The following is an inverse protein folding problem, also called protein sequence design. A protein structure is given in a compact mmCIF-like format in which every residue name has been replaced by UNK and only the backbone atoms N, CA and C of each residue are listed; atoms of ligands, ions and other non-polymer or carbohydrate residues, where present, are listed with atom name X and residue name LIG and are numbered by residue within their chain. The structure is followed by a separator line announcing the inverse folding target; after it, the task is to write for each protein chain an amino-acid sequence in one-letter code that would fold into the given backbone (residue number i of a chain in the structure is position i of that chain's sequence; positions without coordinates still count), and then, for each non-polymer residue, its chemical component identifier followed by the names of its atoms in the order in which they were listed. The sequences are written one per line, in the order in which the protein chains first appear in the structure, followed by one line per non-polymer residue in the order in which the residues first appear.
data_IF_623433958930
#
_entry.id   IF_623433958930
#
_cell.length_a   1.000
_cell.length_b   1.000
_cell.length_c   1.000
_cell.angle_alpha   90.00
_cell.angle_beta   90.00
_cell.angle_gamma   90.00
#
_symmetry.space_group_name_H-M   'P 1'
#
loop_
_entity.id
_entity.type
_entity.pdbx_description
1 polymer ?
#
# COMPACT_ATOMS: atom_id res chain seq x y z
N UNK A 1 -8.01 -2.37 3.83
CA UNK A 1 -8.21 -1.62 2.87
C UNK A 1 -8.91 -2.39 1.92
N UNK A 2 -8.75 -3.65 1.53
CA UNK A 2 -9.00 -4.83 0.55
C UNK A 2 -10.52 -5.58 1.76
N UNK A 3 -10.14 -5.63 2.53
CA UNK A 3 -11.24 -6.76 3.63
C UNK A 3 -12.45 -5.81 3.65
N UNK A 4 -12.27 -4.49 3.75
CA UNK A 4 -13.50 -3.26 3.56
C UNK A 4 -14.14 -3.47 2.29
N UNK A 5 -13.01 -3.53 1.21
CA UNK A 5 -14.25 -3.29 -0.30
C UNK A 5 -14.84 -4.85 -0.25
N UNK A 6 -14.05 -5.95 -0.07
CA UNK A 6 -14.98 -7.85 0.11
C UNK A 6 -16.20 -7.26 1.21
N UNK A 7 -16.06 -6.94 2.42
CA UNK A 7 -17.27 -6.98 3.02
C UNK A 7 -18.41 -5.74 2.48
N UNK A 8 -17.64 -4.51 1.72
CA UNK A 8 -19.07 -3.53 1.40
C UNK A 8 -19.60 -4.24 0.11
N UNK A 9 -18.90 -4.98 -0.41
CA UNK A 9 -19.53 -5.93 -2.00
C UNK A 9 -19.68 -7.48 -1.53
N UNK A 10 -19.55 -7.94 -1.01
CA UNK A 10 -20.34 -9.22 -0.34
C UNK A 10 -19.39 -10.46 -0.94
N UNK A 11 -17.52 -9.93 -1.01
CA UNK A 11 -16.98 -10.91 -1.55
C UNK A 11 -16.23 -11.69 -0.35
N UNK A 12 -16.00 -12.83 -0.53
CA UNK A 12 -15.74 -13.75 0.75
C UNK A 12 -13.99 -14.02 0.74
N UNK A 13 -13.58 -13.66 -0.79
CA UNK A 13 -12.50 -14.43 -1.22
C UNK A 13 -11.45 -12.87 -2.31
N UNK A 14 -10.69 -12.52 -2.16
CA UNK A 14 -10.28 -11.88 -3.21
C UNK A 14 -10.07 -12.65 -4.53
N UNK A 15 -10.86 -11.42 -5.34
CA UNK A 15 -10.62 -12.02 -6.86
C UNK A 15 -9.71 -12.27 -7.55
N UNK A 16 -9.29 -13.37 -7.91
CA UNK A 16 -8.00 -13.87 -8.74
C UNK A 16 -8.15 -13.41 -10.06
N UNK A 17 -7.00 -13.91 -10.94
CA UNK A 17 -7.14 -13.50 -12.20
C UNK A 17 -7.90 -14.38 -13.16
N UNK A 18 -8.47 -13.86 -13.99
CA UNK A 18 -9.69 -14.72 -14.78
C UNK A 18 -8.92 -15.15 -15.68
N UNK A 19 -7.49 -15.53 -16.11
CA UNK A 19 -7.07 -16.14 -16.78
C UNK A 19 -6.24 -17.39 -16.47
N UNK A 20 -5.32 -17.00 -15.49
CA UNK A 20 -4.03 -17.54 -15.11
C UNK A 20 -4.62 -17.72 -13.71
N UNK A 21 -5.14 -17.57 -12.93
CA UNK A 21 -5.61 -17.83 -11.23
C UNK A 21 -4.86 -16.86 -10.37
N UNK A 22 -3.72 -15.93 -10.76
CA UNK A 22 -2.74 -15.42 -9.83
C UNK A 22 -3.64 -14.10 -9.58
N UNK A 23 -2.91 -13.88 -8.14
CA UNK A 23 -3.57 -12.28 -7.44
C UNK A 23 -3.25 -11.56 -8.07
N UNK A 24 -4.31 -10.54 -8.18
CA UNK A 24 -4.54 -8.85 -9.03
C UNK A 24 -4.64 -8.06 -8.25
N UNK A 25 -4.03 -7.05 -8.41
CA UNK A 25 -3.92 -6.11 -7.90
C UNK A 25 -5.28 -4.92 -7.61
N UNK A 26 -5.65 -4.67 -5.97
CA UNK A 26 -6.68 -3.34 -5.60
C UNK A 26 -6.40 -2.17 -6.25
N UNK A 27 -7.45 -1.99 -6.73
CA UNK A 27 -7.28 -0.21 -7.27
C UNK A 27 -7.59 1.02 -6.84
N UNK A 28 -7.89 0.49 -5.32
CA UNK A 28 -8.83 1.56 -4.43
C UNK A 28 -10.15 0.92 -4.49
N UNK A 29 -10.80 1.74 -3.63
CA UNK A 29 -12.25 0.94 -3.04
C UNK A 29 -13.35 1.22 -4.39
N UNK A 30 -12.90 2.45 -5.05
CA UNK A 30 -14.03 2.98 -6.27
C UNK A 30 -14.00 1.96 -7.34
N UNK A 31 -12.29 1.17 -7.61
CA UNK A 31 -12.29 0.47 -8.59
C UNK A 31 -12.41 -0.89 -8.33
N UNK A 32 -12.07 -1.25 -7.23
CA UNK A 32 -12.00 -2.69 -6.71
C UNK A 32 -10.66 -3.07 -7.18
N UNK A 33 -10.65 -4.37 -7.38
CA UNK A 33 -10.08 -5.43 -8.02
C UNK A 33 -9.90 -5.52 -9.06
N UNK A 34 -8.84 -5.13 -9.77
CA UNK A 34 -8.42 -6.04 -11.38
C UNK A 34 -9.05 -7.32 -11.39
N UNK A 35 -9.80 -7.56 -12.73
CA UNK A 35 -10.15 -8.54 -13.25
C UNK A 35 -8.64 -9.71 -13.68
N UNK A 36 -7.43 -8.77 -14.44
CA UNK A 36 -6.25 -9.24 -14.34
C UNK A 36 -4.88 -8.93 -14.30
N UNK A 37 -4.77 -9.95 -13.55
CA UNK A 37 -2.39 -9.76 -13.08
C UNK A 37 -2.24 -8.54 -13.66
N UNK A 38 -2.15 -8.88 -15.70
CA UNK A 38 -1.32 -7.93 -16.38
C UNK A 38 -2.37 -8.05 -17.84
N UNK A 39 -1.76 -7.02 -18.89
CA UNK A 39 -2.09 -7.12 -20.29
C UNK A 39 -2.50 -8.43 -21.07
N UNK A 40 -1.42 -8.90 -20.60
CA UNK A 40 -1.34 -9.81 -21.80
C UNK A 40 -1.89 -11.18 -20.78
N UNK A 41 -2.75 -11.39 -19.65
CA UNK A 41 -3.42 -11.95 -19.28
C UNK A 41 -4.94 -11.53 -19.65
N UNK A 42 -5.51 -10.35 -19.73
CA UNK A 42 -6.56 -9.88 -20.53
C UNK A 42 -6.93 -9.79 -21.72
N UNK A 43 -5.22 -9.52 -22.69
CA UNK A 43 -5.36 -10.64 -24.42
C UNK A 43 -5.63 -11.64 -24.11
N UNK A 44 -5.24 -12.69 -23.28
CA UNK A 44 -5.07 -14.00 -23.55
C UNK A 44 -6.62 -14.74 -22.95
N UNK A 45 -7.47 -13.73 -22.65
CA UNK A 45 -8.33 -14.43 -21.87
C UNK A 45 -9.12 -14.98 -23.08
N UNK A 46 -9.98 -16.14 -22.72
CA UNK A 46 -10.15 -17.40 -23.67
C UNK A 46 -11.92 -16.18 -24.13
N UNK A 47 -12.63 -16.33 -23.03
CA UNK A 47 -14.04 -15.29 -22.78
C UNK A 47 -14.19 -14.13 -23.61
N UNK A 48 -13.02 -13.01 -23.30
CA UNK A 48 -13.11 -12.10 -24.05
C UNK A 48 -12.73 -11.91 -25.22
N UNK A 49 -11.78 -12.94 -25.64
CA UNK A 49 -11.31 -13.56 -26.75
C UNK A 49 -12.70 -14.10 -27.91
N UNK A 50 -13.35 -14.67 -27.17
CA UNK A 50 -14.88 -15.11 -28.02
C UNK A 50 -15.58 -14.18 -28.00
N UNK A 51 -15.87 -13.28 -27.31
CA UNK A 51 -16.94 -12.26 -27.28
C UNK A 51 -16.68 -11.05 -28.36
N UNK A 52 -15.32 -10.79 -28.27
CA UNK A 52 -14.76 -10.11 -29.39
C UNK A 52 -14.73 -9.92 -30.31
N UNK A 53 -14.57 -11.88 -31.01
CA UNK A 53 -14.97 -12.01 -32.31
C UNK A 53 -16.43 -12.60 -32.63
N UNK A 54 -17.43 -12.97 -31.81
CA UNK A 54 -18.83 -13.06 -31.88
C UNK A 54 -19.14 -11.37 -32.21
N UNK A 55 -19.02 -10.38 -31.07
CA UNK A 55 -19.06 -8.90 -31.54
C UNK A 55 -18.95 -8.42 -32.82
N UNK A 56 -18.13 -9.09 -33.01
CA UNK A 56 -17.15 -8.76 -34.26
C UNK A 56 -18.03 -9.13 -35.82
N UNK A 57 -18.23 -10.54 -35.85
CA UNK A 57 -18.74 -11.58 -36.77
C UNK A 57 -20.44 -10.58 -36.70
N UNK A 58 -20.91 -10.32 -35.78
CA UNK A 58 -22.27 -9.89 -35.48
C UNK A 58 -22.62 -8.58 -36.19
N UNK A 59 -21.41 -7.57 -36.25
CA UNK A 59 -21.57 -6.09 -36.91
C UNK A 59 -20.86 -6.33 -38.29
N UNK A 60 -20.13 -7.25 -38.68
CA UNK A 60 -19.35 -6.85 -40.18
C UNK A 60 -19.53 -8.22 -40.88
N UNK A 61 -19.41 -9.40 -40.77
CA UNK A 61 -19.67 -10.58 -41.23
C UNK A 61 -18.35 -11.04 -41.54
N UNK A 62 -17.39 -10.42 -41.86
CA UNK A 62 -16.19 -10.95 -42.47
C UNK A 62 -15.00 -11.12 -41.45
N UNK A 63 -14.01 -12.14 -41.42
CA UNK A 63 -13.14 -12.15 -40.87
C UNK A 63 -11.88 -10.96 -40.83
N UNK A 64 -11.54 -10.61 -39.47
CA UNK A 64 -10.89 -9.34 -39.35
C UNK A 64 -9.20 -9.12 -40.12
N UNK A 65 -8.72 -10.40 -40.30
CA UNK A 65 -7.62 -10.26 -41.14
C UNK A 65 -7.63 -10.02 -42.58
N UNK A 66 -8.88 -10.49 -43.17
CA UNK A 66 -9.61 -10.38 -44.68
C UNK A 66 -9.41 -8.55 -44.41
N UNK A 67 -10.38 -8.09 -43.63
CA UNK A 67 -10.33 -6.83 -44.02
C UNK A 67 -9.27 -5.50 -43.50
N UNK A 68 -7.94 -6.03 -42.82
CA UNK A 68 -6.91 -5.69 -42.39
C UNK A 68 -6.34 -5.46 -43.63
N UNK A 69 -6.43 -7.14 -44.65
CA UNK A 69 -5.89 -6.91 -45.72
C UNK A 69 -6.27 -6.47 -47.30
N UNK A 70 -7.91 -6.49 -46.94
CA UNK A 70 -8.39 -5.76 -47.96
C UNK A 70 -7.82 -3.93 -47.82
N UNK A 71 -8.39 -3.09 -46.85
CA UNK A 71 -7.60 -2.22 -46.40
C UNK A 71 -5.85 -1.68 -46.94
N UNK A 72 -5.10 -2.52 -46.25
CA UNK A 72 -3.87 -2.29 -47.01
C UNK A 72 -3.65 -2.16 -48.45
N UNK A 73 -4.33 -3.09 -49.09
CA UNK A 73 -4.06 -2.73 -51.00
C UNK A 73 -4.92 -2.04 -51.14
N UNK A 74 -6.12 -1.64 -50.34
CA UNK A 74 -6.63 -0.35 -50.76
C UNK A 74 -5.74 1.03 -50.68
N UNK A 75 -4.69 0.86 -49.39
CA UNK A 75 -4.30 2.29 -49.27
C UNK A 75 -2.55 1.60 -49.98
N UNK A 76 -2.27 1.05 -49.75
CA UNK A 76 -1.15 0.75 -50.75
C UNK A 76 -1.64 1.13 -52.39
N UNK A 77 -2.64 0.82 -52.89
CA UNK A 77 -2.68 1.44 -54.53
C UNK A 77 -3.08 3.15 -54.40
N UNK A 78 -3.85 3.63 -53.28
CA UNK A 78 -4.32 5.18 -53.37
C UNK A 78 -3.01 6.03 -52.97
N UNK A 79 -2.37 5.32 -52.13
CA UNK A 79 -1.18 6.06 -50.91
C UNK A 79 0.00 5.47 -51.00
N UNK A 80 0.43 4.62 -51.48
CA UNK A 80 1.88 3.85 -51.48
C UNK A 80 1.98 3.67 -50.09
N UNK A 81 1.15 3.46 -49.40
CA UNK A 81 1.70 3.55 -47.59
C UNK A 81 0.67 2.04 -47.52
N UNK A 82 0.50 1.29 -46.44
CA UNK A 82 -0.17 0.67 -45.74
C UNK A 82 -1.09 1.46 -44.91
N UNK A 83 -0.63 2.06 -44.45
CA UNK A 83 -1.03 3.30 -43.55
C UNK A 83 -1.08 4.62 -44.03
N UNK A 84 -2.39 5.30 -44.22
CA UNK A 84 -2.69 6.70 -44.77
C UNK A 84 -1.52 7.67 -44.24
N UNK A 85 -1.67 7.82 -42.88
CA UNK A 85 -0.53 8.33 -42.11
C UNK A 85 0.82 8.57 -42.08
N UNK A 86 1.89 7.36 -42.73
CA UNK A 86 2.76 7.28 -43.34
C UNK A 86 3.45 8.01 -44.21
N UNK A 87 1.84 8.24 -45.04
CA UNK A 87 2.33 9.27 -46.27
C UNK A 87 2.40 10.50 -45.96
N UNK A 88 3.98 11.65 -45.85
CA UNK A 88 4.28 12.30 -45.40
C UNK A 88 2.84 13.71 -45.58
N UNK A 89 2.61 13.77 -47.06
CA UNK A 89 1.63 14.55 -47.68
C UNK A 89 0.41 14.41 -46.68
N UNK A 90 -0.22 13.20 -46.73
CA UNK A 90 -1.58 13.34 -45.61
C UNK A 90 -1.20 13.40 -44.90
N UNK A 91 -0.31 12.84 -43.78
CA UNK A 91 -0.04 13.52 -42.39
C UNK A 91 -0.31 15.41 -42.34
N UNK A 92 0.57 15.71 -42.92
CA UNK A 92 0.44 17.43 -43.37
C UNK A 92 -0.46 18.12 -43.26
N UNK A 93 -1.76 17.33 -44.45
CA UNK A 93 -2.87 17.70 -44.70
C UNK A 93 -4.06 18.03 -43.33
N UNK A 94 -3.71 16.57 -43.01
CA UNK A 94 -3.91 16.23 -41.55
C UNK A 94 -4.34 17.39 -39.92
N UNK A 95 -2.37 17.66 -40.17
CA UNK A 95 -2.29 18.91 -38.85
C UNK A 95 -2.78 19.62 -39.66
N UNK A 96 -2.69 20.06 -40.52
CA UNK A 96 -3.28 21.51 -41.27
C UNK A 96 -5.18 21.82 -40.63
N UNK A 97 -4.95 20.39 -41.58
CA UNK A 97 -6.95 20.33 -40.90
C UNK A 97 -7.38 20.53 -39.33
N UNK A 98 -6.88 19.92 -38.56
CA UNK A 98 -6.23 19.95 -37.46
C UNK A 98 -6.17 21.19 -36.64
N UNK A 99 -5.14 21.95 -37.42
CA UNK A 99 -5.07 23.76 -36.81
C UNK A 99 -6.01 24.70 -37.06
N UNK A 100 -6.54 24.40 -38.32
CA UNK A 100 -7.47 25.42 -38.79
C UNK A 100 -8.73 25.06 -38.03
N UNK A 101 -9.19 23.81 -37.44
CA UNK A 101 -10.29 23.18 -36.54
C UNK A 101 -10.19 23.49 -35.19
N UNK A 102 -9.09 24.40 -34.97
CA UNK A 102 -8.94 24.92 -33.53
C UNK A 102 -8.06 23.49 -32.08
N UNK A 103 -6.90 22.91 -33.28
CA UNK A 103 -6.91 21.61 -32.51
C UNK A 103 -6.96 20.44 -32.52
N UNK A 104 -6.76 19.25 -31.50
CA UNK A 104 -7.09 17.92 -31.73
C UNK A 104 -8.00 18.13 -30.22
N UNK A 105 -9.01 17.20 -30.75
CA UNK A 105 -10.09 16.93 -29.71
C UNK A 105 -10.39 17.75 -28.20
N UNK A 106 -10.63 17.77 -27.46
CA UNK A 106 -10.89 18.68 -26.18
C UNK A 106 -10.10 20.07 -26.30
N UNK A 107 -8.99 20.21 -27.06
CA UNK A 107 -8.25 21.62 -27.43
C UNK A 107 -9.22 22.28 -27.75
N UNK A 108 -10.00 21.78 -29.21
CA UNK A 108 -10.85 22.72 -29.57
C UNK A 108 -11.92 23.04 -28.64
N UNK A 109 -12.68 24.58 -28.83
CA UNK A 109 -13.51 24.65 -27.45
C UNK A 109 -15.12 24.43 -28.30
N UNK A 110 -15.18 24.58 -29.31
CA UNK A 110 -16.43 23.49 -30.44
C UNK A 110 -16.87 22.41 -29.64
N UNK A 111 -15.45 21.58 -29.58
CA UNK A 111 -15.58 20.03 -29.68
C UNK A 111 -16.28 19.76 -27.57
N UNK A 112 -15.68 20.80 -27.25
CA UNK A 112 -15.86 20.83 -25.57
C UNK A 112 -17.23 20.74 -25.30
N UNK A 113 -17.39 22.22 -26.16
CA UNK A 113 -18.99 22.57 -26.04
C UNK A 113 -20.36 21.89 -26.43
N UNK A 114 -20.10 20.96 -27.74
CA UNK A 114 -20.65 19.67 -28.14
C UNK A 114 -20.88 18.81 -27.20
N UNK A 115 -19.15 18.59 -26.66
CA UNK A 115 -19.86 16.85 -25.91
C UNK A 115 -20.50 17.38 -24.72
N UNK A 116 -20.17 18.44 -23.59
CA UNK A 116 -20.88 19.26 -22.74
C UNK A 116 -22.19 19.06 -23.01
N UNK A 117 -22.91 19.78 -23.89
CA UNK A 117 -24.48 19.36 -24.49
C UNK A 117 -24.99 17.94 -24.77
N UNK A 118 -24.43 17.18 -25.76
CA UNK A 118 -24.69 16.06 -25.23
C UNK A 118 -24.53 15.15 -24.40
N UNK A 119 -24.03 15.23 -23.42
CA UNK A 119 -23.65 15.26 -21.38
C UNK A 119 -25.04 15.37 -20.71
N UNK A 120 -25.24 16.51 -21.25
CA UNK A 120 -26.12 17.40 -20.83
C UNK A 120 -27.68 17.15 -21.00
N UNK A 121 -27.98 16.67 -22.60
CA UNK A 121 -29.04 16.01 -23.02
C UNK A 121 -29.24 14.37 -22.65
N UNK A 122 -28.07 14.15 -22.40
CA UNK A 122 -27.98 12.53 -22.22
C UNK A 122 -28.16 12.02 -20.70
N UNK A 123 -28.04 12.77 -20.13
CA UNK A 123 -27.63 12.72 -18.62
C UNK A 123 -28.44 13.94 -17.54
N UNK A 124 -28.79 14.92 -18.18
CA UNK A 124 -29.27 16.08 -17.18
C UNK A 124 -27.77 16.97 -16.71
N UNK A 125 -26.68 16.57 -17.57
CA UNK A 125 -25.67 17.38 -16.28
C UNK A 125 -24.72 17.83 -17.05
N UNK A 126 -23.53 18.68 -17.40
CA UNK A 126 -22.26 19.07 -17.88
C UNK A 126 -21.12 18.15 -17.72
N UNK A 127 -21.17 17.51 -16.68
CA UNK A 127 -20.21 16.12 -16.43
C UNK A 127 -20.68 14.75 -16.68
N UNK A 128 -20.03 13.97 -17.28
CA UNK A 128 -20.13 12.72 -17.96
C UNK A 128 -19.60 12.00 -16.40
N UNK A 129 -20.26 12.31 -15.13
CA UNK A 129 -19.40 11.39 -13.93
C UNK A 129 -19.22 10.14 -14.36
N UNK A 130 -18.28 9.40 -14.04
CA UNK A 130 -17.93 7.52 -14.16
C UNK A 130 -19.30 7.20 -13.54
N UNK A 131 -19.88 6.26 -14.10
CA UNK A 131 -21.05 5.83 -13.38
C UNK A 131 -21.17 5.47 -11.97
N UNK A 132 -21.62 6.68 -10.40
CA UNK A 132 -21.33 6.24 -9.31
C UNK A 132 -22.88 5.16 -9.20
N UNK A 133 -22.68 4.24 -8.71
CA UNK A 133 -23.96 3.09 -8.39
C UNK A 133 -24.87 4.36 -7.65
N UNK A 134 -26.32 3.67 -7.70
CA UNK A 134 -27.46 4.31 -7.28
C UNK A 134 -26.35 3.81 -5.53
N UNK A 135 -26.69 2.50 -5.28
CA UNK A 135 -25.81 2.53 -3.69
C UNK A 135 -25.33 3.81 -2.92
N UNK A 136 -24.33 4.00 -3.83
CA UNK A 136 -23.12 5.30 -2.91
C UNK A 136 -24.01 6.39 -3.43
N UNK A 137 -25.36 6.67 -4.29
CA UNK A 137 -26.11 7.85 -4.09
C UNK A 137 -26.62 7.81 -3.13
N UNK A 138 -27.27 6.88 -2.80
CA UNK A 138 -28.39 6.55 -1.33
C UNK A 138 -27.62 6.71 -0.12
N UNK A 139 -25.81 6.42 -0.31
CA UNK A 139 -25.24 6.11 1.01
C UNK A 139 -24.84 7.88 1.39
N UNK A 140 -24.82 8.72 0.00
CA UNK A 140 -24.14 9.97 0.24
C UNK A 140 -24.81 11.27 1.00
N UNK A 141 -25.49 10.88 2.34
CA UNK A 141 -26.95 11.69 2.29
C UNK A 141 -25.83 13.03 2.95
N UNK A 142 -26.88 13.96 3.29
CA UNK A 142 -26.63 15.37 4.15
C UNK A 142 -26.18 15.09 5.23
N UNK A 143 -26.72 13.94 5.72
CA UNK A 143 -26.12 13.38 7.58
C UNK A 143 -25.20 12.74 7.28
N UNK A 144 -25.21 11.93 6.43
CA UNK A 144 -23.71 11.20 6.37
C UNK A 144 -22.43 12.26 6.22
N UNK A 145 -22.62 13.16 5.43
CA UNK A 145 -21.26 14.34 5.24
C UNK A 145 -21.36 14.95 6.14
N UNK A 146 -22.20 15.41 6.90
CA UNK A 146 -21.83 15.92 8.69
C UNK A 146 -21.04 15.41 9.11
N UNK A 147 -21.56 13.81 9.44
CA UNK A 147 -20.94 13.01 10.42
C UNK A 147 -19.92 13.19 9.81
N UNK A 148 -19.12 12.65 8.45
CA UNK A 148 -17.96 11.73 8.32
C UNK A 148 -17.04 13.14 7.92
N UNK A 149 -17.39 14.79 7.64
CA UNK A 149 -16.93 15.16 7.49
C UNK A 149 -16.74 16.53 8.83
N UNK A 150 -17.42 16.83 9.12
CA UNK A 150 -17.59 17.30 10.44
C UNK A 150 -17.43 17.04 11.48
N UNK A 151 -18.04 15.81 12.14
CA UNK A 151 -17.89 15.14 13.06
C UNK A 151 -16.53 14.46 13.25
N UNK A 152 -16.54 13.37 12.51
CA UNK A 152 -15.07 12.94 12.56
C UNK A 152 -14.04 13.46 11.56
N UNK A 153 -14.20 14.56 11.54
CA UNK A 153 -13.09 15.43 10.59
C UNK A 153 -12.43 14.48 9.59
N UNK A 154 -13.14 13.84 8.58
CA UNK A 154 -12.43 13.72 7.83
C UNK A 154 -12.13 14.23 6.52
N UNK A 155 -11.36 13.80 5.74
CA UNK A 155 -11.00 15.11 4.46
C UNK A 155 -11.95 14.37 3.60
N UNK A 156 -12.25 15.22 2.35
CA UNK A 156 -13.39 14.46 1.19
C UNK A 156 -12.49 13.42 0.41
N UNK A 157 -11.16 13.17 0.60
CA UNK A 157 -10.33 12.67 -0.30
C UNK A 157 -10.82 10.94 0.14
N UNK A 158 -10.41 11.38 1.99
CA UNK A 158 -10.70 10.03 2.12
C UNK A 158 -11.65 9.63 2.59
N UNK A 159 -12.92 10.08 2.53
CA UNK A 159 -14.28 9.75 2.57
C UNK A 159 -14.57 9.26 1.20
N UNK A 160 -14.36 10.02 0.18
CA UNK A 160 -13.93 9.46 -1.49
C UNK A 160 -14.18 7.92 -1.33
N UNK A 161 -12.77 7.85 -0.87
CA UNK A 161 -11.88 6.53 -0.66
C UNK A 161 -13.07 5.62 -0.14
N UNK A 162 -13.24 6.24 1.16
CA UNK A 162 -14.10 4.61 2.20
C UNK A 162 -15.32 4.65 1.10
N UNK A 163 -16.17 5.80 0.86
CA UNK A 163 -17.35 5.26 0.14
C UNK A 163 -17.45 5.16 -1.62
N UNK A 164 -16.21 4.45 -1.84
CA UNK A 164 -15.75 4.09 -3.42
C UNK A 164 -16.48 5.43 -4.53
N UNK A 165 -16.09 6.58 -4.37
CA UNK A 165 -16.86 7.29 -5.23
C UNK A 165 -15.64 8.12 -5.60
N UNK A 166 -15.84 9.48 -5.74
CA UNK A 166 -14.59 10.78 -6.38
C UNK A 166 -14.95 12.07 -5.64
N UNK A 167 -13.93 12.84 -5.14
CA UNK A 167 -13.85 13.52 -4.78
C UNK A 167 -15.20 15.22 -5.48
N UNK A 168 -14.31 15.31 -6.42
CA UNK A 168 -15.39 16.02 -7.53
C UNK A 168 -17.11 15.84 -7.33
N UNK A 169 -17.18 14.02 -6.62
CA UNK A 169 -18.83 13.93 -6.59
C UNK A 169 -19.20 14.47 -5.02
N UNK A 170 -18.32 14.34 -4.16
CA UNK A 170 -18.68 14.51 -2.66
C UNK A 170 -18.55 16.18 -3.47
N UNK A 171 -17.96 16.90 -3.78
CA UNK A 171 -18.04 18.55 -3.54
C UNK A 171 -19.39 19.01 -4.21
N UNK A 172 -19.92 18.61 -5.38
CA UNK A 172 -21.04 18.73 -5.58
C UNK A 172 -22.11 18.39 -4.75
N UNK A 173 -22.01 17.33 -3.88
CA UNK A 173 -23.17 17.09 -2.93
C UNK A 173 -23.19 17.60 -1.67
N UNK A 174 -21.72 18.30 -1.32
CA UNK A 174 -21.97 19.38 -0.72
C UNK A 174 -21.84 20.46 -0.95
N UNK A 175 -22.08 21.09 -2.01
CA UNK A 175 -23.00 22.53 -2.43
C UNK A 175 -24.21 22.12 -2.19
N UNK A 176 -24.66 21.16 -3.34
CA UNK A 176 -25.91 20.85 -3.03
C UNK A 176 -26.57 20.89 -1.40
N UNK A 177 -26.03 20.45 -0.53
CA UNK A 177 -26.55 20.76 0.95
C UNK A 177 -26.02 21.81 1.16
N UNK A 178 -25.04 22.23 0.61
CA UNK A 178 -24.69 24.32 1.27
C UNK A 178 -23.66 23.68 2.13
N UNK A 179 -22.96 22.91 1.88
CA UNK A 179 -21.95 23.02 3.39
C UNK A 179 -20.66 23.36 2.54
N UNK A 180 -19.76 23.49 3.50
CA UNK A 180 -18.41 23.98 3.22
C UNK A 180 -17.51 22.82 3.45
N UNK A 181 -16.41 23.02 2.37
CA UNK A 181 -15.55 22.31 2.71
C UNK A 181 -14.24 22.72 3.97
N UNK A 182 -14.14 21.83 4.97
CA UNK A 182 -13.14 22.05 5.33
C UNK A 182 -11.67 21.12 4.91
N UNK A 183 -10.53 21.86 5.52
CA UNK A 183 -9.38 21.36 5.37
C UNK A 183 -8.80 20.83 7.08
N UNK A 184 -8.28 19.18 6.85
CA UNK A 184 -8.34 18.73 8.23
C UNK A 184 -6.74 18.22 7.95
N UNK A 185 -6.05 18.53 8.92
CA UNK A 185 -4.42 18.38 8.94
C UNK A 185 -4.43 17.08 10.08
N UNK A 186 -3.26 16.21 10.21
CA UNK A 186 -3.18 15.26 10.94
C UNK A 186 -4.33 14.01 11.53
N UNK A 187 -5.00 14.70 11.98
CA UNK A 187 -6.04 14.66 12.93
C UNK A 187 -6.99 13.45 12.51
N UNK A 188 -7.12 13.14 10.77
CA UNK A 188 -7.77 11.97 10.55
C UNK A 188 -7.06 10.37 10.62
N UNK A 189 -5.65 10.97 10.77
CA UNK A 189 -4.94 9.72 10.83
C UNK A 189 -5.55 8.86 12.61
N UNK A 190 -4.99 10.13 13.40
CA UNK A 190 -5.74 9.64 15.02
C UNK A 190 -6.95 9.47 14.93
N UNK A 191 -8.07 9.92 14.52
CA UNK A 191 -9.16 9.53 14.19
C UNK A 191 -9.39 8.36 13.90
N UNK A 192 -9.11 7.21 12.75
CA UNK A 192 -8.75 6.02 12.87
C UNK A 192 -8.22 5.11 13.85
N UNK A 193 -7.21 5.64 14.59
CA UNK A 193 -6.85 5.27 15.91
C UNK A 193 -7.94 5.27 17.12
N UNK A 194 -7.93 6.30 17.22
CA UNK A 194 -9.36 6.77 17.93
C UNK A 194 -10.83 6.15 18.16
N UNK A 195 -10.99 5.84 17.23
CA UNK A 195 -12.09 5.13 17.43
C UNK A 195 -11.80 3.74 17.05
N UNK A 196 -11.15 3.13 16.95
CA UNK A 196 -10.84 1.52 16.80
C UNK A 196 -10.50 1.20 18.42
N UNK A 197 -9.52 2.50 19.33
CA UNK A 197 -9.66 2.38 20.79
C UNK A 197 -11.22 2.67 21.42
N UNK A 198 -11.84 3.51 21.06
CA UNK A 198 -12.79 3.58 21.77
C UNK A 198 -14.09 2.48 21.71
N UNK A 199 -14.11 1.92 19.95
CA UNK A 199 -14.93 0.49 19.66
C UNK A 199 -14.76 -1.08 20.89
N UNK A 200 -12.96 -0.80 21.21
CA UNK A 200 -12.60 -1.87 21.87
C UNK A 200 -12.68 -1.59 23.96
N UNK A 201 -13.25 -0.18 23.99
CA UNK A 201 -13.22 0.55 25.31
C UNK A 201 -11.58 0.32 25.40
N UNK A 202 -11.21 1.02 25.17
CA UNK A 202 -9.90 1.33 25.41
C UNK A 202 -9.84 3.12 25.70
N UNK A 203 -9.23 3.09 27.33
CA UNK A 203 -9.66 4.69 27.52
C UNK A 203 -7.93 4.99 26.98
N UNK A 204 -7.96 6.23 26.42
CA UNK A 204 -6.67 7.25 26.29
C UNK A 204 -6.69 8.88 26.40
N UNK A 205 -5.79 9.58 26.13
CA UNK A 205 -5.73 10.43 26.00
C UNK A 205 -4.76 11.06 24.52
N UNK A 206 -5.28 12.12 24.54
CA UNK A 206 -4.69 12.49 22.81
C UNK A 206 -3.55 14.12 23.41
N UNK A 207 -2.75 14.29 22.29
CA UNK A 207 -1.68 15.47 22.12
C UNK A 207 -0.89 16.03 23.54
N UNK A 208 -0.67 14.72 24.18
CA UNK A 208 -0.04 14.92 25.51
C UNK A 208 1.33 15.37 25.66
N UNK A 209 1.42 16.46 26.04
CA UNK A 209 2.60 16.94 26.10
C UNK A 209 3.26 17.19 27.60
N UNK A 210 2.76 16.59 28.88
CA UNK A 210 3.24 17.14 30.16
C UNK A 210 4.32 15.61 30.59
N UNK A 211 4.01 14.32 29.68
CA UNK A 211 4.79 13.03 29.54
C UNK A 211 6.23 12.84 29.37
N UNK A 212 5.72 13.56 28.28
CA UNK A 212 8.12 13.98 27.62
C UNK A 212 8.17 15.19 26.74
N UNK A 213 9.18 15.73 26.30
CA UNK A 213 9.20 17.15 26.01
C UNK A 213 8.81 17.37 25.13
N UNK A 214 7.85 16.60 24.10
CA UNK A 214 7.55 16.54 22.69
C UNK A 214 6.08 16.02 23.19
N UNK A 215 4.91 16.59 22.13
CA UNK A 215 3.73 16.32 22.17
C UNK A 215 3.57 14.22 22.21
N UNK A 216 2.52 13.71 22.13
CA UNK A 216 2.39 12.56 22.09
C UNK A 216 0.75 12.62 21.17
N UNK A 217 0.50 11.77 20.14
CA UNK A 217 -0.72 12.06 19.44
C UNK A 217 -1.46 11.28 20.25
N UNK A 218 -1.39 9.98 20.51
CA UNK A 218 -2.02 8.88 21.13
C UNK A 218 -1.64 8.81 22.35
N UNK A 219 -2.05 8.51 23.71
CA UNK A 219 -1.65 8.05 25.25
C UNK A 219 -2.34 6.82 25.61
N UNK A 220 -1.67 5.93 25.44
CA UNK A 220 -2.76 4.82 26.71
C UNK A 220 -2.21 4.31 28.10
N UNK A 221 -2.04 5.41 29.31
CA UNK A 221 -1.39 5.01 30.67
C UNK A 221 -1.53 3.44 31.10
N UNK A 222 -2.61 2.72 30.73
CA UNK A 222 -3.34 1.42 31.23
C UNK A 222 -1.58 0.64 31.12
N UNK A 223 -1.55 0.56 29.16
CA UNK A 223 -0.62 -0.28 28.79
C UNK A 223 1.06 0.06 28.81
N UNK A 224 0.94 1.37 29.09
CA UNK A 224 2.37 2.00 29.31
C UNK A 224 2.80 2.19 27.46
N UNK A 225 1.32 2.88 26.34
CA UNK A 225 1.62 2.62 25.06
C UNK A 225 1.62 4.06 24.90
N UNK A 226 2.19 4.84 23.83
CA UNK A 226 1.90 5.81 22.89
C UNK A 226 2.10 5.36 21.70
N UNK A 227 1.37 6.24 20.52
CA UNK A 227 1.10 5.79 19.28
C UNK A 227 1.32 7.13 18.37
N UNK A 228 1.71 7.02 18.06
CA UNK A 228 2.36 8.36 16.61
C UNK A 228 1.93 8.17 15.53
N UNK A 229 1.22 9.41 14.78
CA UNK A 229 0.42 9.43 13.48
C UNK A 229 1.15 10.24 12.24
N UNK A 230 2.55 9.60 12.22
CA UNK A 230 2.89 10.69 11.23
C UNK A 230 2.78 10.84 10.08
N UNK A 231 2.35 12.05 9.85
CA UNK A 231 1.78 12.65 8.38
C UNK A 231 2.88 12.52 7.54
N UNK A 232 3.33 12.25 6.18
CA UNK A 232 4.47 12.08 5.59
C UNK A 232 5.13 13.35 5.39
N UNK A 233 3.84 14.40 4.49
CA UNK A 233 4.40 15.81 4.64
C UNK A 233 5.49 16.85 5.55
N UNK A 234 4.23 16.36 6.73
CA UNK A 234 4.91 17.25 8.10
C UNK A 234 6.06 17.04 8.72
N UNK A 235 5.92 15.37 8.67
CA UNK A 235 7.25 14.76 9.64
C UNK A 235 8.52 14.49 8.32
N UNK A 236 8.63 15.21 7.53
CA UNK A 236 9.63 14.89 6.13
C UNK A 236 11.09 16.37 6.36
N UNK A 237 11.63 15.81 5.80
CA UNK A 237 12.58 16.62 6.44
C UNK A 237 12.78 18.68 5.63
N UNK A 238 12.20 18.22 4.53
CA UNK A 238 11.64 19.44 4.05
C UNK A 238 10.72 20.27 4.87
N UNK A 239 9.99 19.42 5.88
CA UNK A 239 9.18 20.43 7.01
C UNK A 239 10.34 20.74 7.96
N UNK A 240 11.49 20.34 7.98
CA UNK A 240 12.47 20.74 8.95
C UNK A 240 12.10 19.88 10.23
N UNK A 241 11.66 18.63 9.74
CA UNK A 241 11.84 17.29 10.64
C UNK A 241 13.06 16.74 10.62
N UNK A 242 14.34 16.36 11.01
CA UNK A 242 15.55 16.11 11.07
C UNK A 242 15.56 14.81 11.52
N UNK A 243 16.98 14.00 11.21
CA UNK A 243 16.74 12.61 11.01
C UNK A 243 16.79 11.93 12.35
N UNK A 244 16.44 12.27 13.33
CA UNK A 244 16.79 11.81 14.48
C UNK A 244 15.61 12.29 15.75
N UNK A 245 14.71 13.25 15.05
CA UNK A 245 13.62 13.69 15.89
C UNK A 245 12.14 12.48 16.47
N UNK A 246 12.55 11.76 15.42
CA UNK A 246 11.75 10.24 15.75
C UNK A 246 12.59 9.49 16.51
N UNK A 247 13.44 9.55 16.74
CA UNK A 247 14.40 8.79 17.49
C UNK A 247 14.24 9.12 19.00
N UNK A 248 13.95 9.98 18.97
CA UNK A 248 14.95 10.87 20.46
C UNK A 248 13.15 10.88 21.08
N UNK A 249 12.15 11.20 20.26
CA UNK A 249 10.93 10.77 20.79
C UNK A 249 10.58 9.79 21.63
N UNK A 250 11.50 8.18 20.94
CA UNK A 250 11.36 6.94 21.05
C UNK A 250 12.07 7.12 22.25
N UNK A 251 13.08 7.18 22.19
CA UNK A 251 13.97 7.53 23.75
C UNK A 251 13.91 8.02 24.78
N UNK A 252 13.33 9.19 25.10
CA UNK A 252 12.10 9.99 25.69
C UNK A 252 10.98 8.73 26.46
N UNK A 253 10.29 8.55 25.67
CA UNK A 253 9.26 7.20 26.35
C UNK A 253 9.84 6.03 26.52
N UNK A 254 11.01 5.59 26.06
CA UNK A 254 11.72 4.65 26.72
C UNK A 254 12.04 4.77 28.22
N UNK A 255 12.63 6.10 28.16
CA UNK A 255 13.48 6.17 29.55
C UNK A 255 11.86 6.61 30.78
N UNK A 256 10.82 6.65 30.18
CA UNK A 256 9.61 6.45 31.22
C UNK A 256 9.12 4.88 30.99
N UNK A 257 9.84 4.76 30.35
CA UNK A 257 8.75 2.69 30.66
C UNK A 257 8.15 2.95 29.37
N UNK A 258 7.48 3.81 28.42
CA UNK A 258 6.35 4.21 28.02
C UNK A 258 6.92 3.39 26.62
N UNK A 259 6.21 2.75 25.57
CA UNK A 259 6.77 2.08 24.24
C UNK A 259 5.94 2.76 23.24
N UNK A 260 6.45 3.64 22.77
CA UNK A 260 6.14 4.61 21.41
C UNK A 260 6.46 3.79 20.36
N UNK A 261 4.70 3.81 19.46
CA UNK A 261 5.26 3.19 18.17
C UNK A 261 4.37 4.11 17.23
N UNK A 262 5.81 4.52 16.19
CA UNK A 262 5.52 5.23 14.88
C UNK A 262 4.92 4.52 13.63
N UNK A 263 3.26 5.29 13.54
CA UNK A 263 2.71 4.78 12.55
C UNK A 263 2.42 5.77 11.35
N UNK A 264 3.42 5.80 10.04
CA UNK A 264 3.57 6.53 9.42
C UNK A 264 2.42 6.49 8.34
N UNK A 265 2.26 7.82 7.45
CA UNK A 265 0.93 8.03 6.81
C UNK A 265 0.22 6.62 5.52
N UNK A 266 1.39 6.06 5.79
CA UNK A 266 1.32 4.86 4.43
C UNK A 266 1.03 3.65 4.78
N UNK A 267 1.44 3.58 6.09
CA UNK A 267 0.41 1.93 6.96
C UNK A 267 -0.77 2.28 6.86
N UNK A 268 -1.47 3.26 7.01
CA UNK A 268 -2.99 3.33 6.97
C UNK A 268 -3.31 2.84 5.58
N UNK A 269 -2.59 3.03 4.66
CA UNK A 269 -2.99 2.29 3.40
C UNK A 269 -3.81 0.49 3.74
N UNK A 270 -3.36 0.30 4.97
CA UNK A 270 -2.95 -1.54 5.68
C UNK A 270 -3.90 -1.44 6.81
N UNK A 271 -4.91 -0.46 7.59
CA UNK A 271 -5.11 -0.45 8.81
C UNK A 271 -5.44 -1.51 9.73
N UNK A 272 -5.75 -2.98 8.93
CA UNK A 272 -5.91 -4.20 9.34
C UNK A 272 -4.74 -4.72 10.05
N UNK A 273 -3.58 -4.21 9.71
CA UNK A 273 -2.07 -4.52 10.22
C UNK A 273 -1.69 -3.46 11.45
N UNK A 274 -2.23 -2.40 11.20
CA UNK A 274 -2.39 -1.46 12.13
C UNK A 274 -2.76 -2.44 14.09
N UNK A 275 -4.23 -2.24 13.20
CA UNK A 275 -5.17 -2.93 13.82
C UNK A 275 -4.79 -4.50 14.57
N UNK A 276 -4.35 -5.17 13.84
CA UNK A 276 -3.18 -6.58 14.51
C UNK A 276 -1.93 -6.34 15.09
N UNK A 277 -1.55 -5.35 14.99
CA UNK A 277 -0.22 -4.95 16.06
C UNK A 277 -0.96 -4.72 17.32
N UNK A 278 -2.39 -3.40 17.12
CA UNK A 278 -2.59 -2.52 18.79
C UNK A 278 -2.86 -4.16 19.38
N UNK A 279 -3.90 -4.82 18.66
CA UNK A 279 -4.91 -6.17 19.19
C UNK A 279 -3.35 -6.83 19.81
N UNK A 280 -2.18 -6.65 19.63
CA UNK A 280 -1.28 -7.98 20.41
C UNK A 280 -0.78 -7.42 21.46
N UNK A 281 -1.02 -5.89 21.63
CA UNK A 281 0.09 -4.65 22.71
C UNK A 281 -1.06 -4.25 23.37
N UNK A 282 -2.85 -4.05 23.18
CA UNK A 282 -3.68 -3.93 24.05
C UNK A 282 -4.26 -5.46 24.56
N UNK A 283 -3.20 -6.57 24.70
CA UNK A 283 -4.19 -7.82 25.06
C UNK A 283 -5.24 -8.28 24.54
N UNK A 284 -5.72 -7.61 23.23
CA UNK A 284 -7.57 -7.95 22.52
C UNK A 284 -7.05 -9.45 21.95
N UNK A 285 -6.23 -10.09 21.25
CA UNK A 285 -6.08 -11.50 20.62
C UNK A 285 -6.39 -12.49 21.47
N UNK A 286 -6.79 -13.51 21.22
CA UNK A 286 -7.07 -14.58 21.65
C UNK A 286 -6.23 -15.55 21.95
N UNK A 287 -6.04 -15.99 23.40
CA UNK A 287 -4.70 -16.26 23.37
C UNK A 287 -4.68 -17.72 23.40
N UNK A 288 -3.67 -18.23 22.68
CA UNK A 288 -3.50 -19.93 22.35
C UNK A 288 -1.98 -20.21 22.88
N UNK A 289 -1.28 -21.29 23.51
CA UNK A 289 -0.02 -21.89 23.72
C UNK A 289 0.07 -22.72 22.46
N UNK A 290 1.40 -22.52 21.97
CA UNK A 290 2.34 -23.26 20.96
C UNK A 290 2.36 -24.81 20.87
N UNK A 291 1.88 -25.49 22.25
CA UNK A 291 1.41 -26.91 22.12
C UNK A 291 0.39 -27.33 21.64
N UNK A 292 -0.80 -26.47 21.70
CA UNK A 292 -1.95 -26.75 20.87
C UNK A 292 -1.62 -26.81 19.74
N UNK A 293 -0.47 -25.70 19.17
CA UNK A 293 -0.17 -26.11 17.29
C UNK A 293 0.40 -27.15 16.59
N UNK A 294 0.16 -27.36 15.76
CA UNK A 294 1.14 -28.55 14.80
C UNK A 294 2.22 -27.54 13.93
N UNK A 295 4.00 -27.79 14.11
CA UNK A 295 4.49 -27.22 13.06
C UNK A 295 4.45 -27.95 11.92
N UNK A 296 4.34 -26.89 11.05
CA UNK A 296 4.40 -27.52 9.09
C UNK A 296 5.62 -26.46 8.16
N UNK A 297 5.84 -27.36 7.29
CA UNK A 297 6.43 -26.17 6.25
C UNK A 297 5.05 -25.19 5.57
N UNK A 298 5.50 -24.19 5.16
CA UNK A 298 3.83 -23.52 4.75
C UNK A 298 5.20 -22.71 3.28
N UNK A 299 3.76 -23.22 2.19
CA UNK A 299 4.16 -23.39 1.14
C UNK A 299 3.99 -21.96 0.55
N UNK A 300 4.57 -21.43 -0.71
CA UNK A 300 4.89 -19.89 -0.76
C UNK A 300 3.53 -19.09 -1.39
N UNK A 301 2.47 -19.79 -1.91
CA UNK A 301 1.04 -18.89 -1.61
C UNK A 301 0.31 -18.90 -0.81
N UNK A 302 0.12 -20.06 0.12
CA UNK A 302 -0.30 -19.75 1.81
C UNK A 302 1.11 -18.42 2.75
N UNK A 303 2.11 -18.77 2.47
CA UNK A 303 3.11 -17.69 3.19
C UNK A 303 2.84 -16.03 2.89
N UNK A 304 2.68 -16.11 1.16
CA UNK A 304 3.22 -14.78 0.43
C UNK A 304 1.49 -14.08 0.97
N UNK A 305 0.75 -14.73 1.16
CA UNK A 305 -1.35 -14.35 1.38
C UNK A 305 -1.24 -14.08 2.85
N UNK A 306 -0.42 -14.77 3.89
CA UNK A 306 -0.61 -14.90 5.35
C UNK A 306 0.31 -13.58 5.62
N UNK A 307 1.63 -12.98 4.82
CA UNK A 307 2.77 -12.11 5.15
C UNK A 307 2.13 -10.73 4.80
N UNK A 308 1.15 -10.96 3.68
CA UNK A 308 0.64 -9.60 2.98
C UNK A 308 -0.16 -9.04 3.85
N UNK A 309 -1.21 -10.10 4.37
CA UNK A 309 -2.37 -9.56 5.02
C UNK A 309 -1.80 -9.25 6.77
N UNK A 310 -0.52 -9.93 7.49
CA UNK A 310 -0.49 -9.33 8.77
C UNK A 310 0.91 -8.77 8.90
N UNK A 311 2.12 -9.00 8.20
CA UNK A 311 3.10 -8.20 8.23
C UNK A 311 3.03 -6.92 7.38
N UNK A 312 4.44 -5.90 8.40
CA UNK A 312 4.18 -4.47 7.88
C UNK A 312 5.03 -4.36 6.61
N UNK A 313 6.14 -5.57 6.94
CA UNK A 313 6.99 -5.52 5.61
C UNK A 313 6.59 -6.32 4.42
N UNK A 314 5.30 -6.96 4.49
CA UNK A 314 4.81 -7.61 3.62
C UNK A 314 5.75 -8.89 3.06
N UNK A 315 5.51 -9.55 2.39
CA UNK A 315 6.08 -10.91 2.15
C UNK A 315 7.47 -10.23 1.62
N UNK A 316 8.17 -11.71 1.85
CA UNK A 316 9.84 -11.53 0.96
C UNK A 316 9.56 -12.82 0.99
N UNK A 317 10.61 -13.32 -0.21
CA UNK A 317 10.88 -14.68 -0.85
C UNK A 317 11.61 -15.24 0.34
N UNK A 318 11.21 -16.51 0.97
CA UNK A 318 12.25 -17.20 1.66
C UNK A 318 12.32 -18.55 1.18
N UNK A 319 14.00 -19.15 1.59
CA UNK A 319 13.75 -20.39 1.41
C UNK A 319 13.18 -21.65 2.26
N UNK A 320 12.84 -21.16 3.42
CA UNK A 320 12.19 -22.10 4.36
C UNK A 320 11.38 -20.97 5.15
N UNK A 321 9.81 -21.81 5.36
CA UNK A 321 9.03 -21.30 5.98
C UNK A 321 8.64 -22.05 6.67
N UNK A 322 8.55 -21.95 8.18
CA UNK A 322 7.52 -22.50 9.26
C UNK A 322 6.49 -22.02 10.06
N UNK A 323 5.11 -23.01 9.92
CA UNK A 323 3.92 -22.23 10.39
C UNK A 323 3.57 -23.10 11.37
N UNK A 324 2.58 -22.32 12.62
CA UNK A 324 2.25 -22.78 13.70
C UNK A 324 0.56 -23.27 13.35
N UNK A 325 0.29 -23.90 13.27
CA UNK A 325 -1.55 -24.35 12.60
C UNK A 325 -2.46 -24.80 13.85
N UNK A 326 -3.48 -24.16 14.44
CA UNK A 326 -3.99 -24.53 15.12
C UNK A 326 -5.33 -24.83 14.86
N UNK A 327 -6.23 -25.99 15.28
CA UNK A 327 -7.46 -26.48 13.88
C UNK A 327 -7.35 -26.65 12.60
N UNK A 328 -6.02 -26.89 11.99
CA UNK A 328 -5.87 -26.35 10.46
C UNK A 328 -6.13 -25.12 10.09
N UNK A 329 -5.88 -24.25 11.02
CA UNK A 329 -5.81 -22.52 10.17
C UNK A 329 -4.04 -22.32 11.06
N UNK A 330 -3.83 -21.43 9.94
CA UNK A 330 -2.14 -20.59 9.92
C UNK A 330 -2.29 -20.04 11.04
N UNK A 331 -1.39 -20.06 12.10
CA UNK A 331 -1.99 -19.12 13.00
C UNK A 331 -0.54 -18.35 13.22
N UNK A 332 0.65 -18.39 12.78
CA UNK A 332 1.67 -18.18 13.07
C UNK A 332 3.16 -18.38 12.02
N UNK A 333 3.73 -17.54 11.58
CA UNK A 333 4.85 -18.06 10.28
C UNK A 333 6.21 -17.43 11.22
N UNK A 334 7.25 -18.29 10.58
CA UNK A 334 8.59 -17.92 10.67
C UNK A 334 9.29 -18.26 9.25
N UNK A 335 9.87 -17.18 8.75
CA UNK A 335 10.37 -17.57 7.67
C UNK A 335 12.29 -16.90 7.14
N UNK A 336 12.68 -17.45 6.48
CA UNK A 336 14.24 -17.39 6.67
C UNK A 336 14.84 -17.63 5.37
N UNK A 337 16.06 -16.59 4.78
CA UNK A 337 16.52 -17.06 3.56
C UNK A 337 18.27 -16.87 3.76
N UNK A 338 19.28 -17.06 2.51
CA UNK A 338 20.23 -16.47 2.87
C UNK A 338 19.97 -14.92 2.54
N UNK A 339 20.91 -14.46 4.13
CA UNK A 339 20.95 -12.74 3.88
C UNK A 339 21.65 -12.20 2.84
N UNK A 340 20.74 -11.45 2.65
CA UNK A 340 20.83 -10.27 1.43
C UNK A 340 22.05 -9.09 1.18
N UNK A 341 22.14 -8.43 2.68
CA UNK A 341 23.44 -7.57 2.45
C UNK A 341 24.24 -8.31 3.86
N UNK A 342 24.29 -9.36 4.33
CA UNK A 342 25.17 -9.51 5.32
C UNK A 342 25.83 -11.14 5.19
N UNK A 343 26.43 -11.39 4.28
CA UNK A 343 27.05 -13.00 3.76
C UNK A 343 27.72 -13.16 4.52
N UNK A 344 27.69 -13.01 5.77
CA UNK A 344 29.20 -13.43 6.52
C UNK A 344 27.94 -14.69 7.72
N UNK A 345 26.57 -14.22 7.37
CA UNK A 345 25.53 -15.12 8.55
C UNK A 345 25.26 -15.69 7.46
N UNK A 346 24.68 -17.30 7.75
CA UNK A 346 24.24 -18.71 6.90
C UNK A 346 22.57 -18.34 6.53
N UNK A 347 21.72 -17.70 7.64
CA UNK A 347 20.37 -17.55 7.30
C UNK A 347 19.70 -16.17 7.70
N UNK A 348 19.49 -15.48 7.15
CA UNK A 348 18.44 -14.30 8.21
C UNK A 348 16.81 -14.74 8.02
N UNK A 349 17.01 -14.29 9.55
CA UNK A 349 15.31 -14.47 9.81
C UNK A 349 14.66 -13.25 9.68
N UNK A 350 13.75 -13.47 8.23
CA UNK A 350 13.00 -12.58 7.13
C UNK A 350 11.64 -12.09 8.02
N UNK A 351 11.00 -12.99 8.08
CA UNK A 351 9.36 -12.79 8.78
C UNK A 351 9.23 -13.65 9.65
N UNK A 352 8.84 -12.80 11.24
CA UNK A 352 7.60 -13.64 12.35
C UNK A 352 6.44 -13.07 12.20
N UNK A 353 5.85 -13.57 11.45
CA UNK A 353 4.36 -13.36 11.25
C UNK A 353 3.41 -13.59 12.21
N UNK A 354 2.94 -12.49 13.07
CA UNK A 354 1.52 -13.10 13.97
C UNK A 354 -0.59 -13.20 13.37
N UNK A 355 -0.51 -14.17 12.87
CA UNK A 355 -2.32 -13.82 12.94
C UNK A 355 -2.99 -13.43 13.23
N UNK A 356 -3.96 -13.99 13.47
CA UNK A 356 -5.05 -12.95 14.99
C UNK A 356 -4.92 -13.49 16.50
N UNK A 357 -4.22 -14.62 16.59
CA UNK A 357 -4.23 -15.32 17.87
C UNK A 357 -2.61 -14.54 18.50
N UNK A 358 -3.13 -14.80 20.48
CA UNK A 358 -1.88 -14.41 20.63
C UNK A 358 -1.13 -15.81 20.62
N UNK A 359 -0.12 -16.19 20.13
CA UNK A 359 0.74 -17.58 20.24
C UNK A 359 1.46 -17.68 21.21
N UNK A 360 1.56 -18.33 22.67
CA UNK A 360 2.25 -18.05 23.86
C UNK A 360 3.33 -19.69 23.47
N UNK A 361 4.78 -19.12 23.30
CA UNK A 361 5.62 -19.72 23.03
C UNK A 361 5.63 -19.97 21.83
N UNK A 362 4.84 -19.13 20.99
CA UNK A 362 5.19 -19.96 19.07
C UNK A 362 6.39 -19.43 18.54
N UNK A 363 6.97 -18.06 18.63
CA UNK A 363 8.00 -18.17 17.93
C UNK A 363 9.68 -18.98 18.34
N UNK A 364 9.40 -18.98 19.69
CA UNK A 364 10.03 -20.23 20.32
C UNK A 364 10.08 -21.38 19.69
N UNK A 365 9.04 -22.54 19.50
CA UNK A 365 8.60 -23.37 19.17
C UNK A 365 8.74 -23.55 17.49
N UNK A 366 8.82 -22.62 16.77
CA UNK A 366 9.35 -22.36 15.25
C UNK A 366 10.68 -22.44 15.29
N UNK A 367 10.62 -21.24 15.95
CA UNK A 367 12.80 -21.40 15.87
C UNK A 367 13.66 -22.35 16.58
N UNK A 368 13.19 -23.06 17.45
CA UNK A 368 13.50 -24.49 17.55
C UNK A 368 13.52 -25.22 16.91
N UNK A 369 12.17 -25.77 15.93
CA UNK A 369 12.09 -26.36 15.04
C UNK A 369 12.86 -26.08 13.89
N UNK A 370 13.26 -24.72 13.35
CA UNK A 370 14.13 -24.62 12.03
C UNK A 370 15.50 -24.64 12.75
N UNK A 371 16.19 -24.48 14.10
CA UNK A 371 17.69 -24.61 14.75
C UNK A 371 17.54 -26.26 14.60
N UNK A 372 16.76 -26.75 15.02
CA UNK A 372 17.13 -28.70 15.07
C UNK A 372 16.85 -29.01 13.95
N UNK A 373 15.93 -28.86 12.71
CA UNK A 373 15.58 -29.67 11.57
C UNK A 373 16.70 -29.14 10.54
N UNK A 374 17.16 -27.84 10.70
CA UNK A 374 18.17 -27.44 9.61
C UNK A 374 19.64 -26.81 10.44
N UNK A 375 19.88 -27.19 11.18
CA UNK A 375 21.49 -27.32 11.81
C UNK A 375 22.05 -26.07 11.45
N UNK A 376 21.69 -24.91 11.44
CA UNK A 376 22.36 -23.20 10.92
C UNK A 376 23.24 -23.12 11.88
N UNK A 377 24.39 -22.49 10.95
CA UNK A 377 26.44 -22.09 11.61
C UNK A 377 25.43 -20.74 12.30
N UNK A 378 25.19 -20.16 11.59
CA UNK A 378 24.72 -18.22 12.48
C UNK A 378 23.23 -18.28 11.81
N UNK A 379 22.37 -17.39 12.47
CA UNK A 379 21.29 -16.72 12.36
C UNK A 379 21.59 -15.09 12.70
N UNK A 380 21.34 -14.65 11.51
CA UNK A 380 21.11 -12.75 11.88
C UNK A 380 19.40 -12.39 11.55
N UNK A 381 18.85 -11.15 12.35
CA UNK A 381 17.51 -10.67 11.89
C UNK A 381 17.73 -9.07 12.58
N UNK A 382 16.90 -8.46 11.69
CA UNK A 382 16.38 -6.97 11.79
C UNK A 382 15.25 -6.90 12.55
N UNK A 383 15.85 -5.65 13.65
CA UNK A 383 14.07 -5.26 14.14
C UNK A 383 13.69 -3.86 13.57
N UNK A 384 13.16 -3.31 13.56
CA UNK A 384 12.37 -1.74 13.17
C UNK A 384 12.00 -1.40 14.17
N UNK A 385 12.85 -0.29 14.86
CA UNK A 385 12.37 0.18 16.25
C UNK A 385 11.22 1.31 16.10
N UNK A 386 11.00 1.70 15.12
CA UNK A 386 9.90 2.24 14.53
C UNK A 386 8.59 1.96 15.31
N UNK A 387 8.41 0.05 15.61
CA UNK A 387 7.25 -0.62 15.39
C UNK A 387 7.31 -1.43 16.82
N UNK A 388 8.82 -1.77 17.13
CA UNK A 388 8.87 -2.75 17.42
C UNK A 388 10.02 -2.83 18.49
N UNK A 389 9.88 -3.79 19.76
CA UNK A 389 11.41 -3.22 21.07
C UNK A 389 12.26 -4.90 20.61
N UNK A 390 12.34 -5.16 19.54
CA UNK A 390 13.45 -6.85 20.09
C UNK A 390 13.18 -7.29 20.91
N UNK A 391 12.60 -7.28 21.53
CA UNK A 391 12.44 -8.80 22.82
C UNK A 391 11.79 -9.93 22.55
N UNK A 392 11.50 -9.87 21.09
CA UNK A 392 11.77 -11.47 20.64
C UNK A 392 12.58 -12.28 20.55
N UNK A 393 13.56 -11.52 19.83
CA UNK A 393 15.12 -12.12 19.52
C UNK A 393 15.69 -12.66 20.91
N UNK A 394 15.51 -11.80 22.14
CA UNK A 394 16.19 -12.22 23.32
C UNK A 394 15.26 -13.76 23.74
N UNK A 395 13.99 -13.27 23.81
CA UNK A 395 13.29 -14.87 23.92
C UNK A 395 14.00 -16.27 23.03
N UNK A 396 14.70 -15.97 21.82
CA UNK A 396 14.96 -16.85 21.03
C UNK A 396 16.88 -17.03 21.05
N UNK A 397 17.10 -16.36 22.21
CA UNK A 397 18.48 -16.32 22.53
C UNK A 397 19.39 -15.85 21.82
N UNK A 398 18.85 -14.84 20.84
CA UNK A 398 19.78 -13.43 20.11
C UNK A 398 20.28 -13.02 20.51
N UNK A 399 21.57 -12.70 20.04
CA UNK A 399 22.71 -11.61 21.33
C UNK A 399 22.22 -10.06 19.97
N UNK A 400 22.08 -9.29 20.83
CA UNK A 400 21.90 -7.70 20.04
C UNK A 400 23.23 -7.57 19.74
N UNK A 401 23.74 -7.25 18.50
CA UNK A 401 25.37 -6.62 18.88
C UNK A 401 25.05 -4.93 18.32
N UNK A 402 25.06 -4.49 17.61
CA UNK A 402 24.46 -3.24 17.41
C UNK A 402 23.16 -2.54 16.99
N UNK A 403 22.94 -1.46 17.47
CA UNK A 403 21.73 -0.63 16.32
C UNK A 403 22.55 0.12 15.35
N UNK A 404 21.43 0.40 14.27
CA UNK A 404 21.65 1.56 13.14
C UNK A 404 21.62 2.87 13.39
N UNK A 405 22.01 3.68 12.75
CA UNK A 405 21.35 5.07 12.96
C UNK A 405 19.86 5.00 12.20
N UNK A 406 19.31 5.86 12.17
CA UNK A 406 18.08 6.14 11.72
C UNK A 406 18.19 6.45 10.05
N UNK A 407 17.57 5.48 9.36
CA UNK A 407 17.09 5.53 7.98
C UNK A 407 16.49 6.12 7.25
N UNK A 408 16.06 6.45 5.56
CA UNK A 408 15.19 7.04 5.36
C UNK A 408 14.67 6.94 4.16
N UNK A 409 13.05 7.23 3.89
CA UNK A 409 12.69 6.54 3.21
C UNK A 409 11.84 7.72 1.99
N UNK A 410 11.92 7.57 0.64
CA UNK A 410 11.49 8.40 -0.08
C UNK A 410 10.48 8.30 -0.55
N UNK A 411 9.34 9.60 -0.86
CA UNK A 411 8.04 9.82 -0.95
C UNK A 411 8.13 11.01 -1.94
N UNK A 412 6.67 11.28 -2.50
CA UNK A 412 6.39 12.28 -3.38
C UNK A 412 5.31 12.82 -2.75
N UNK A 413 4.24 13.60 -2.98
CA UNK A 413 3.02 14.16 -2.90
C UNK A 413 2.09 13.81 -3.87
N UNK A 414 2.52 13.02 -4.75
CA UNK A 414 1.53 12.67 -5.64
C UNK A 414 1.40 11.19 -6.02
N UNK A 415 2.31 10.10 -5.03
CA UNK A 415 1.98 8.84 -4.60
C UNK A 415 1.76 8.26 -3.15
N UNK A 416 1.01 7.44 -2.87
CA UNK A 416 1.05 7.19 -1.62
C UNK A 416 2.35 5.79 -1.61
N UNK A 417 3.04 5.81 -1.88
CA UNK A 417 4.18 4.84 -1.43
C UNK A 417 5.80 5.39 -0.97
N UNK A 418 6.09 4.84 0.22
CA UNK A 418 7.66 4.66 0.21
C UNK A 418 8.13 4.00 -0.67
N UNK A 419 9.31 4.67 -0.43
CA UNK A 419 10.75 3.94 -1.09
C UNK A 419 11.33 3.84 -0.67
N UNK A 420 12.52 2.41 -0.09
CA UNK A 420 13.66 2.10 0.76
C UNK A 420 14.80 3.38 -0.32
N UNK A 421 15.71 4.10 0.70
CA UNK A 421 16.82 4.58 -0.06
C UNK A 421 17.29 3.72 -0.88
N UNK A 422 17.42 2.45 -0.92
CA UNK A 422 18.73 1.84 -1.71
C UNK A 422 17.65 1.63 -3.24
N UNK A 423 16.97 2.38 -3.43
CA UNK A 423 15.93 2.11 -4.71
C UNK A 423 16.52 3.40 -5.24
N UNK A 424 17.39 4.67 -4.41
CA UNK A 424 17.58 6.18 -5.45
C UNK A 424 19.11 6.12 -5.25
N UNK A 425 20.02 4.77 -5.11
CA UNK A 425 21.33 4.77 -4.98
C UNK A 425 21.89 5.94 -5.79
N UNK A 426 22.77 6.70 -5.67
CA UNK A 426 23.38 7.81 -6.74
C UNK A 426 23.90 7.39 -7.93
N UNK A 427 24.74 6.38 -7.99
CA UNK A 427 24.65 5.17 -9.88
C UNK A 427 23.55 4.77 -9.75
N UNK A 428 22.44 4.49 -9.46
CA UNK A 428 21.16 3.99 -10.39
C UNK A 428 20.35 5.81 -10.41
N UNK A 429 20.67 6.74 -9.92
CA UNK A 429 19.80 7.95 -10.39
C UNK A 429 19.88 8.37 -11.95
N UNK A 430 20.93 8.24 -12.45
CA UNK A 430 21.36 8.52 -13.86
C UNK A 430 19.83 8.10 -14.81
N UNK A 431 19.81 6.71 -14.56
CA UNK A 431 18.64 5.77 -15.03
C UNK A 431 17.18 6.10 -14.93
N UNK A 432 16.76 6.59 -13.61
CA UNK A 432 15.54 6.76 -12.86
C UNK A 432 14.81 7.93 -12.98
N UNK A 433 15.71 8.79 -12.84
CA UNK A 433 15.76 10.62 -12.67
C UNK A 433 15.61 11.49 -14.24
N UNK A 434 14.67 12.11 -14.36
CA UNK A 434 14.96 12.67 -15.85
C UNK A 434 15.33 14.14 -15.20
N UNK A 435 15.89 14.88 -14.45
CA UNK A 435 16.49 15.44 -14.10
C UNK A 435 17.63 15.48 -13.19
N UNK A 436 19.06 14.97 -13.80
CA UNK A 436 19.90 14.06 -12.77
C UNK A 436 21.10 15.26 -13.41
N UNK A 437 22.18 15.35 -12.28
CA UNK A 437 23.23 16.06 -12.27
C UNK A 437 23.87 15.33 -11.15
N UNK A 438 25.35 15.01 -12.14
CA UNK A 438 26.12 13.70 -11.61
C UNK A 438 27.07 15.07 -10.03
N UNK A 439 27.33 16.07 -10.35
CA UNK A 439 27.81 16.92 -9.25
C UNK A 439 27.15 16.93 -7.79
N UNK A 440 25.43 16.73 -8.17
CA UNK A 440 24.69 17.24 -6.86
C UNK A 440 25.10 15.86 -6.27
N UNK A 441 24.89 15.94 -4.79
CA UNK A 441 24.51 14.69 -4.02
C UNK A 441 23.00 13.99 -4.49
N UNK A 442 22.79 12.81 -3.67
CA UNK A 442 21.58 11.84 -4.40
C UNK A 442 20.67 12.76 -3.64
N UNK A 443 20.47 13.31 -2.26
CA UNK A 443 19.44 14.21 -2.11
C UNK A 443 19.17 15.20 -2.81
N UNK A 444 20.22 16.28 -3.11
CA UNK A 444 19.79 17.27 -4.12
C UNK A 444 19.51 17.04 -5.34
N UNK A 445 19.75 15.27 -5.93
CA UNK A 445 18.75 15.19 -7.52
C UNK A 445 18.19 15.09 -6.61
N UNK A 446 17.57 14.14 -5.79
CA UNK A 446 16.11 13.74 -5.62
C UNK A 446 14.78 14.73 -5.28
N UNK A 447 15.61 15.65 -4.52
CA UNK A 447 15.08 17.09 -4.22
C UNK A 447 14.22 17.74 -5.43
N UNK A 448 15.04 18.15 -6.10
CA UNK A 448 15.30 18.37 -7.79
C UNK A 448 14.37 18.03 -8.59
N UNK A 449 13.65 16.57 -8.06
CA UNK A 449 12.82 15.40 -9.09
C UNK A 449 11.29 15.63 -7.92
N UNK A 450 11.84 16.72 -7.10
CA UNK A 450 10.06 16.50 -5.94
C UNK A 450 9.91 15.28 -5.42
N UNK A 451 10.82 14.67 -4.73
CA UNK A 451 11.48 13.78 -3.81
C UNK A 451 11.46 14.43 -2.72
N UNK A 452 10.57 13.57 -1.57
CA UNK A 452 10.56 14.38 0.12
C UNK A 452 11.40 13.04 0.54
N UNK A 453 11.90 13.06 1.93
CA UNK A 453 12.52 12.11 2.34
C UNK A 453 11.91 12.08 4.13
N UNK A 454 11.18 11.18 4.55
CA UNK A 454 11.27 10.64 6.38
C UNK A 454 11.86 9.72 7.04
N UNK A 455 12.33 10.09 7.67
CA UNK A 455 13.82 8.97 8.68
C UNK A 455 12.52 8.05 9.56
N UNK A 456 13.27 6.94 9.98
CA UNK A 456 12.36 5.94 11.18
C UNK A 456 13.63 6.32 11.92
N UNK A 457 13.29 5.22 13.17
CA UNK A 457 14.49 4.95 14.43
C UNK A 457 15.50 4.38 14.18
N UNK A 458 15.77 4.27 12.94
CA UNK A 458 17.26 3.03 13.05
C UNK A 458 16.24 1.69 13.31
N UNK A 459 17.28 0.32 13.12
CA UNK A 459 17.02 -0.87 13.57
C UNK A 459 18.12 -1.67 13.96
N UNK A 460 17.60 -2.22 14.85
CA UNK A 460 18.23 -3.38 16.27
C UNK A 460 18.66 -4.69 15.29
N UNK A 461 20.10 -5.01 15.25
CA UNK A 461 20.18 -6.24 15.08
C UNK A 461 20.87 -7.14 15.33
N UNK A 462 20.16 -8.71 15.23
CA UNK A 462 19.91 -9.42 15.94
C UNK A 462 20.72 -10.49 15.60
N UNK A 463 21.76 -11.62 16.30
CA UNK A 463 22.74 -12.70 16.11
C UNK A 463 22.14 -13.85 16.71
N UNK A 464 22.68 -14.77 16.64
CA UNK A 464 22.42 -16.48 16.99
C UNK A 464 23.60 -17.04 16.61
N UNK A 465 23.99 -18.35 17.48
CA UNK A 465 24.99 -19.11 16.55
C UNK A 465 24.47 -20.10 17.84
N UNK A 466 25.22 -21.34 17.52
CA UNK A 466 24.88 -22.73 18.12
C UNK A 466 25.19 -22.53 19.61
N UNK A 467 24.58 -23.06 20.10
CA UNK A 467 25.24 -23.36 21.74
C UNK A 467 26.65 -23.81 21.60
N UNK A 468 27.67 -23.30 22.60
CA UNK A 468 29.12 -24.43 22.34
C UNK A 468 28.68 -25.27 23.05
N UNK A 469 28.98 -26.57 22.73
CA UNK A 469 28.70 -27.90 22.77
C UNK A 469 30.77 -28.16 23.26
N UNK A 470 31.12 -27.86 24.54
CA UNK A 470 32.36 -28.28 24.92
C UNK A 470 32.12 -30.25 23.99
N UNK A 471 33.48 -30.28 23.60
CA UNK A 471 33.82 -31.89 22.95
C UNK A 471 34.12 -32.62 24.43
#
# INVERSE_FOLDING_TARGET
MWVVHLCINDLTIIPSCLTCGSSVSFRGFRLGYKSFCSKTCQSNNIDLNNKRTETKKQRYGEDQKEIVEKRKRTNQAKYGVDYPLQNKEIRQKTLETQESKGGIGFRNVDTRQKAQKALIEKFGKPSGNAFVSPKVVDLITKEYLIEQHYDNKLSLSFIADLAGTTVSFLRIKMNEFNLETKRYHSSSLETIIKNYLLQNNIVFDTNVRDVIKYELDIYIPQFNLAIECDGLWYHSERFGYDNNRHLVKQQLCEEQGIRLVHLFEVDFLTPEKIFNLLNGLLFLKPKIFARQCEVREVYSLEERTFNILNHFQNHANSSVCLGLYFNNELVQLMSFAEPRFNKKYQYELLRLTNGNFNVVGGASKLFHHFVTKYNPTSIISYCNKRLFTGNVYHKLNMTHIHTTSPSYWYFTTKQDKLYHRSTFQKHKLKNLLENYDATKTEWENMKANNYNRIWDCGTEVFVWYPPFIPK
#
